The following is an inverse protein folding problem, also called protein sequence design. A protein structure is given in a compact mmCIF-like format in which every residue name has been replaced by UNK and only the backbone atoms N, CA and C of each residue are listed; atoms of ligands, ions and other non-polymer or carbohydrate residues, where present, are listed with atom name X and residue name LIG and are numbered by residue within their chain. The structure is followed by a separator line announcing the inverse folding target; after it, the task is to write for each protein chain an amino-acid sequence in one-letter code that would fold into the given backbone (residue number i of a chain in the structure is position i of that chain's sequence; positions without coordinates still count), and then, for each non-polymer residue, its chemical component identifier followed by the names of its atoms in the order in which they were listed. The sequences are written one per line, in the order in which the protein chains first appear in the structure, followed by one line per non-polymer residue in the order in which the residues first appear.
data_IF_521956542366
#
_entry.id   IF_521956542366
#
_cell.length_a   1.000
_cell.length_b   1.000
_cell.length_c   1.000
_cell.angle_alpha   90.00
_cell.angle_beta   90.00
_cell.angle_gamma   90.00
#
_symmetry.space_group_name_H-M   'P 1'
#
loop_
_entity.id
_entity.type
_entity.pdbx_description
1 polymer ?
#
# COMPACT_ATOMS: atom_id res chain seq x y z
N UNK A 1 8.57 -10.40 -17.86
CA UNK A 1 8.14 -10.45 -16.55
C UNK A 1 8.74 -10.52 -15.38
N UNK A 2 9.85 -10.75 -15.05
CA UNK A 2 10.37 -11.22 -13.59
C UNK A 2 10.23 -9.43 -13.14
N UNK A 3 10.32 -8.13 -13.61
CA UNK A 3 9.67 -7.08 -13.12
C UNK A 3 8.64 -6.49 -12.47
N UNK A 4 7.45 -7.31 -12.82
CA UNK A 4 6.20 -7.62 -12.90
C UNK A 4 5.81 -7.81 -10.81
N UNK A 5 7.29 -8.51 -10.55
CA UNK A 5 7.42 -9.56 -9.12
C UNK A 5 8.87 -8.70 -8.72
N UNK A 6 9.11 -7.61 -9.22
CA UNK A 6 10.37 -7.46 -8.46
C UNK A 6 12.05 -7.83 -8.81
N UNK A 7 11.94 -8.34 -9.59
CA UNK A 7 13.26 -9.23 -9.84
C UNK A 7 13.88 -7.85 -11.07
N UNK A 8 14.71 -7.02 -10.51
CA UNK A 8 15.48 -6.76 -11.60
C UNK A 8 16.76 -6.33 -10.74
N UNK A 9 18.05 -5.69 -11.47
CA UNK A 9 19.08 -5.89 -10.94
C UNK A 9 19.01 -4.21 -10.47
N UNK A 10 19.27 -4.49 -9.38
CA UNK A 10 20.00 -3.10 -8.56
C UNK A 10 19.33 -1.91 -8.49
N UNK A 11 18.74 -1.67 -6.65
CA UNK A 11 18.20 -0.13 -6.98
C UNK A 11 18.84 0.35 -5.44
N UNK A 12 19.10 1.26 -5.48
CA UNK A 12 19.27 2.60 -4.54
C UNK A 12 18.39 2.73 -3.13
N UNK A 13 18.08 2.91 -2.25
CA UNK A 13 17.08 3.30 -1.44
C UNK A 13 16.39 4.46 -1.53
N UNK A 14 17.58 5.34 -2.39
CA UNK A 14 17.43 6.73 -2.55
C UNK A 14 16.33 6.83 -4.37
N UNK A 15 16.39 6.11 -4.70
CA UNK A 15 15.89 5.65 -6.19
C UNK A 15 14.57 5.07 -6.09
N UNK A 16 14.58 4.10 -5.24
CA UNK A 16 13.48 3.49 -4.50
C UNK A 16 12.52 4.47 -3.63
N UNK A 17 13.02 5.25 -2.59
CA UNK A 17 12.43 6.29 -2.16
C UNK A 17 11.72 7.74 -3.25
N UNK A 18 12.52 7.80 -4.20
CA UNK A 18 12.00 8.77 -5.20
C UNK A 18 10.83 8.42 -6.35
N UNK A 19 10.95 6.93 -6.65
CA UNK A 19 10.07 6.14 -7.11
C UNK A 19 8.79 6.22 -6.68
N UNK A 20 8.38 5.49 -5.06
CA UNK A 20 7.19 5.98 -4.55
C UNK A 20 7.12 6.97 -4.20
N UNK A 21 7.73 8.27 -4.27
CA UNK A 21 7.37 9.83 -4.60
C UNK A 21 6.02 10.05 -5.28
N UNK A 22 6.36 9.42 -6.74
CA UNK A 22 5.30 9.45 -7.90
C UNK A 22 3.88 9.18 -7.09
N UNK A 23 3.39 7.90 -6.19
CA UNK A 23 2.12 8.15 -5.54
C UNK A 23 2.15 8.97 -4.65
N UNK A 24 2.91 9.68 -3.88
CA UNK A 24 2.84 10.87 -2.69
C UNK A 24 2.82 12.30 -3.57
N UNK A 25 2.93 12.32 -4.77
CA UNK A 25 2.83 13.30 -5.69
C UNK A 25 1.18 13.36 -6.22
N UNK A 26 0.51 12.11 -6.40
CA UNK A 26 -0.35 12.17 -7.49
C UNK A 26 -0.34 11.94 -8.71
N UNK A 27 1.18 10.93 -8.80
CA UNK A 27 1.15 10.92 -10.55
C UNK A 27 2.84 11.78 -10.86
N UNK A 28 3.02 12.49 -9.83
CA UNK A 28 4.27 12.85 -10.25
C UNK A 28 5.65 12.26 -9.78
N UNK A 29 6.40 12.27 -11.01
CA UNK A 29 8.25 11.76 -10.64
C UNK A 29 8.81 12.68 -10.61
N UNK A 30 9.85 13.43 -9.47
CA UNK A 30 10.68 14.31 -9.63
C UNK A 30 12.22 13.61 -9.27
N UNK A 31 13.28 14.06 -10.47
CA UNK A 31 14.31 13.20 -10.17
C UNK A 31 14.96 14.01 -8.74
N UNK A 32 15.26 12.78 -7.87
CA UNK A 32 16.47 13.14 -6.59
C UNK A 32 17.18 14.58 -6.96
N UNK A 33 16.99 15.50 -5.62
CA UNK A 33 17.87 16.30 -5.84
C UNK A 33 18.51 16.45 -4.34
N UNK A 34 19.73 17.46 -4.51
CA UNK A 34 20.17 17.87 -2.97
C UNK A 34 20.45 19.62 -3.05
N UNK A 35 20.59 20.15 -3.80
CA UNK A 35 20.75 21.61 -4.13
C UNK A 35 19.90 22.65 -4.71
N UNK A 36 18.77 23.57 -4.19
CA UNK A 36 17.93 23.93 -4.70
C UNK A 36 18.29 25.25 -5.09
N UNK A 37 19.19 26.19 -4.78
CA UNK A 37 20.07 27.23 -4.29
C UNK A 37 21.51 27.28 -4.41
N UNK A 38 22.05 28.00 -4.81
CA UNK A 38 23.47 28.73 -4.59
C UNK A 38 23.37 29.97 -4.14
N UNK A 39 23.86 30.57 -3.21
CA UNK A 39 23.95 31.77 -3.13
C UNK A 39 25.50 32.21 -2.79
N UNK A 40 26.10 33.06 -3.66
CA UNK A 40 27.33 33.80 -3.59
C UNK A 40 28.02 34.74 -2.48
N UNK A 41 28.47 33.67 -1.63
CA UNK A 41 28.77 35.44 -0.38
C UNK A 41 29.47 36.29 -1.18
N UNK A 42 30.11 36.23 -1.86
CA UNK A 42 31.22 37.47 -2.04
C UNK A 42 30.17 38.54 -3.31
N UNK A 43 29.30 37.86 -4.01
CA UNK A 43 28.49 39.38 -4.80
C UNK A 43 27.22 38.83 -4.80
N UNK A 44 26.52 38.37 -3.41
CA UNK A 44 25.43 38.01 -3.29
C UNK A 44 24.19 37.83 -4.62
N UNK A 45 24.79 37.18 -5.52
CA UNK A 45 24.35 36.60 -6.63
C UNK A 45 23.93 34.90 -6.47
N UNK A 46 22.45 35.05 -6.49
CA UNK A 46 21.52 33.46 -6.68
C UNK A 46 21.39 33.10 -7.52
N UNK A 47 21.99 31.43 -7.51
CA UNK A 47 21.43 31.00 -8.69
C UNK A 47 20.33 29.75 -8.01
N UNK A 48 19.12 29.64 -8.43
CA UNK A 48 18.11 28.48 -8.45
C UNK A 48 18.21 27.44 -9.51
N UNK A 49 17.99 26.15 -8.83
CA UNK A 49 17.62 25.23 -10.20
C UNK A 49 16.68 24.78 -10.01
N UNK A 50 15.98 24.85 -10.88
CA UNK A 50 14.22 24.20 -11.19
C UNK A 50 14.58 22.89 -11.48
N UNK A 51 13.21 22.14 -10.61
CA UNK A 51 13.54 20.35 -11.13
C UNK A 51 12.12 20.40 -12.05
N UNK A 52 12.22 19.46 -12.95
CA UNK A 52 10.88 19.24 -13.53
C UNK A 52 10.31 17.86 -12.94
N UNK A 53 9.15 18.28 -12.79
CA UNK A 53 8.22 17.12 -12.43
C UNK A 53 7.61 16.63 -13.76
N UNK A 54 7.49 14.99 -14.08
CA UNK A 54 7.26 14.17 -15.50
C UNK A 54 6.33 13.33 -14.38
N UNK A 55 4.86 13.33 -15.80
CA UNK A 55 3.70 12.55 -15.42
C UNK A 55 4.39 11.42 -15.49
N UNK A 56 4.36 10.21 -14.62
CA UNK A 56 4.13 9.04 -15.03
C UNK A 56 2.93 8.37 -14.63
N UNK A 57 2.30 8.33 -14.04
CA UNK A 57 0.77 7.86 -13.70
C UNK A 57 -0.24 8.81 -13.74
N UNK A 58 -1.80 8.52 -14.11
CA UNK A 58 -2.63 9.28 -13.49
C UNK A 58 -3.15 9.08 -12.01
N UNK A 59 -3.74 10.43 -11.98
CA UNK A 59 -4.03 10.94 -10.41
C UNK A 59 -5.32 9.55 -9.83
N UNK A 60 -5.79 9.33 -10.21
CA UNK A 60 -6.76 8.19 -10.47
C UNK A 60 -5.54 6.90 -9.64
N UNK A 61 -5.25 6.62 -10.58
CA UNK A 61 -3.96 5.41 -10.61
C UNK A 61 -3.03 5.63 -9.25
N UNK A 62 -2.34 7.18 -8.64
CA UNK A 62 -1.74 7.19 -7.66
C UNK A 62 -2.46 7.18 -6.20
N UNK A 63 -4.12 7.71 -6.33
CA UNK A 63 -4.97 7.98 -5.39
C UNK A 63 -5.58 6.34 -4.74
N UNK A 64 -5.65 5.41 -5.68
CA UNK A 64 -6.39 3.57 -5.42
C UNK A 64 -5.25 3.34 -5.12
N UNK A 65 -3.81 3.24 -5.26
CA UNK A 65 -2.89 2.56 -4.73
C UNK A 65 -2.45 3.24 -3.70
N UNK A 66 -2.43 4.91 -3.48
CA UNK A 66 -2.16 5.18 -1.78
C UNK A 66 -3.36 5.08 -0.67
N UNK A 67 -4.38 4.34 -1.39
CA UNK A 67 -5.54 3.90 -0.33
C UNK A 67 -5.21 2.46 0.07
N UNK A 68 -4.96 1.73 -1.14
CA UNK A 68 -4.54 0.01 -1.43
C UNK A 68 -3.55 0.16 -0.04
N UNK A 69 -2.33 0.98 -0.26
CA UNK A 69 -1.11 1.00 0.70
C UNK A 69 -1.02 1.45 2.41
N UNK A 70 -1.77 2.02 2.04
CA UNK A 70 -2.47 2.78 3.75
C UNK A 70 -3.18 1.91 4.01
N UNK A 71 -4.40 1.10 3.45
CA UNK A 71 -5.19 -0.13 4.27
C UNK A 71 -3.81 -1.21 4.26
N UNK A 72 -2.86 -1.33 3.86
CA UNK A 72 -1.86 -2.15 4.12
C UNK A 72 -1.13 -2.11 5.59
N UNK A 73 -0.82 -0.70 5.37
CA UNK A 73 -0.45 -0.38 6.49
C UNK A 73 -1.16 -0.11 7.78
N UNK A 74 -2.49 0.03 8.00
CA UNK A 74 -3.77 -0.15 8.83
C UNK A 74 -3.78 -1.29 9.23
N UNK A 75 -3.66 -2.59 8.58
CA UNK A 75 -4.49 -3.61 8.58
C UNK A 75 -3.96 -4.63 8.46
N UNK A 76 -2.72 -4.43 7.28
CA UNK A 76 -1.93 -5.66 7.04
C UNK A 76 -1.10 -6.18 7.16
N UNK A 77 -0.07 -6.78 6.16
CA UNK A 77 2.00 -7.07 6.68
C UNK A 77 2.78 -5.97 6.70
N UNK A 78 2.25 -4.66 6.89
CA UNK A 78 2.62 -3.52 6.82
C UNK A 78 2.94 -2.84 7.81
N UNK A 79 1.84 -3.28 8.68
CA UNK A 79 1.21 -3.00 10.30
C UNK A 79 2.37 -2.51 11.13
N UNK A 80 3.88 -2.71 10.83
CA UNK A 80 5.08 -2.21 11.59
C UNK A 80 5.22 -1.05 11.22
N UNK A 81 5.35 -0.35 9.94
CA UNK A 81 5.85 1.17 10.11
C UNK A 81 4.50 1.86 10.28
N UNK A 82 3.00 1.33 10.87
CA UNK A 82 2.24 2.50 11.16
C UNK A 82 2.19 3.41 12.14
N UNK A 83 2.20 4.88 12.29
CA UNK A 83 2.45 5.50 13.10
C UNK A 83 0.99 6.09 13.22
N UNK A 84 0.94 6.19 14.29
CA UNK A 84 -0.43 7.04 15.04
C UNK A 84 -0.20 8.20 15.05
N UNK A 85 -2.02 8.33 14.19
CA UNK A 85 -2.47 9.88 14.08
C UNK A 85 -1.94 10.33 12.83
N UNK A 86 -1.01 9.81 11.46
CA UNK A 86 -0.55 10.11 10.58
C UNK A 86 -0.77 8.99 9.42
N UNK A 87 -1.85 9.83 7.92
CA UNK A 87 -1.61 9.10 6.94
C UNK A 87 -0.29 8.56 6.34
N UNK A 88 -0.03 6.97 6.32
CA UNK A 88 0.79 6.76 6.33
C UNK A 88 0.77 5.33 5.41
N UNK A 89 1.63 5.40 3.93
CA UNK A 89 1.14 4.29 2.94
C UNK A 89 2.73 3.62 2.74
N UNK A 90 2.76 2.26 2.85
CA UNK A 90 3.70 1.33 3.50
C UNK A 90 3.90 -0.21 2.11
N UNK A 91 4.82 -0.10 1.56
CA UNK A 91 4.88 -1.38 0.50
C UNK A 91 6.37 -1.90 1.39
N UNK A 92 6.25 -3.45 1.68
CA UNK A 92 7.62 -4.15 1.94
C UNK A 92 7.93 -4.71 0.42
N UNK A 93 8.68 -5.34 0.56
CA UNK A 93 9.78 -6.16 -0.09
C UNK A 93 10.23 -6.93 0.29
N UNK A 94 10.08 -8.74 -0.26
CA UNK A 94 11.79 -9.52 0.33
C UNK A 94 12.14 -10.25 -1.05
N UNK A 95 13.36 -10.53 -1.41
CA UNK A 95 13.65 -11.24 -2.48
C UNK A 95 14.25 -12.46 -1.99
N UNK A 96 14.46 -13.67 -2.01
CA UNK A 96 14.66 -14.67 -1.99
C UNK A 96 16.29 -15.23 -2.23
N UNK A 97 16.90 -16.17 -1.90
CA UNK A 97 18.20 -16.67 -2.73
C UNK A 97 17.38 -18.18 -3.10
N UNK A 98 18.24 -18.52 -4.53
CA UNK A 98 17.89 -19.89 -5.54
C UNK A 98 18.32 -20.77 -4.34
N UNK A 99 17.78 -22.18 -4.66
CA UNK A 99 18.04 -22.89 -3.82
C UNK A 99 20.17 -23.26 -4.38
N UNK A 100 20.60 -22.96 -5.15
CA UNK A 100 21.90 -23.51 -5.70
C UNK A 100 22.87 -22.60 -5.19
N UNK A 101 22.03 -21.47 -5.24
CA UNK A 101 22.88 -20.32 -4.44
C UNK A 101 22.78 -20.42 -2.76
N UNK A 102 21.73 -20.87 -1.82
CA UNK A 102 21.50 -21.28 -0.90
C UNK A 102 23.20 -22.02 -0.03
N UNK A 103 23.20 -23.35 -1.16
CA UNK A 103 23.88 -24.62 -1.08
C UNK A 103 24.96 -23.65 -1.37
N UNK A 104 25.47 -23.18 -2.28
CA UNK A 104 26.83 -22.65 -2.59
C UNK A 104 27.36 -22.00 -1.49
N UNK A 105 26.64 -20.93 -0.88
CA UNK A 105 26.74 -20.08 0.29
C UNK A 105 27.16 -20.59 1.31
N UNK A 106 26.40 -21.77 1.70
CA UNK A 106 25.95 -22.78 3.14
C UNK A 106 24.83 -21.99 3.84
N UNK A 107 24.20 -21.28 3.07
CA UNK A 107 23.18 -20.37 3.59
C UNK A 107 21.84 -21.42 4.37
N UNK A 108 21.52 -20.88 5.25
CA UNK A 108 19.92 -22.06 5.71
C UNK A 108 19.17 -21.64 4.91
N UNK A 109 17.93 -22.69 4.67
CA UNK A 109 16.85 -22.57 3.67
C UNK A 109 15.96 -21.12 3.97
N UNK A 110 15.99 -20.31 4.88
CA UNK A 110 15.09 -19.26 5.81
C UNK A 110 16.12 -18.53 5.17
N UNK A 111 17.17 -18.06 4.22
CA UNK A 111 18.04 -17.08 4.63
C UNK A 111 17.07 -16.27 3.24
N UNK A 112 17.36 -14.85 3.49
CA UNK A 112 16.69 -14.06 2.20
C UNK A 112 17.72 -12.98 1.97
N UNK A 113 18.09 -12.63 0.48
CA UNK A 113 18.45 -11.74 0.13
C UNK A 113 18.12 -10.47 0.17
N UNK A 114 17.30 -10.13 0.01
CA UNK A 114 16.59 -8.22 0.15
C UNK A 114 15.74 -8.14 1.26
N UNK A 115 15.78 -7.47 2.08
CA UNK A 115 14.36 -6.98 3.04
C UNK A 115 14.58 -5.63 2.56
N UNK A 116 13.35 -5.42 1.19
CA UNK A 116 13.14 -3.75 1.35
C UNK A 116 11.24 -3.22 2.44
N UNK A 117 11.65 -2.06 2.69
CA UNK A 117 10.44 -1.32 3.32
C UNK A 117 10.44 0.12 2.83
N UNK A 118 9.54 0.62 2.43
CA UNK A 118 9.23 2.17 1.29
C UNK A 118 8.01 2.32 2.47
N UNK A 119 8.05 3.31 3.11
CA UNK A 119 6.91 4.18 3.43
C UNK A 119 6.74 5.51 3.10
N UNK A 120 5.81 6.07 3.14
CA UNK A 120 5.54 7.69 2.12
C UNK A 120 3.79 8.11 3.20
N UNK A 121 3.98 9.75 3.27
CA UNK A 121 2.77 10.09 3.64
C UNK A 121 2.69 11.17 1.53
N UNK A 122 1.61 12.02 1.88
CA UNK A 122 2.12 12.73 0.54
C UNK A 122 2.84 13.78 1.07
N UNK A 123 3.75 14.01 1.44
CA UNK A 123 4.96 14.81 1.33
C UNK A 123 5.96 14.34 1.57
N UNK A 124 6.37 13.28 2.15
CA UNK A 124 7.62 12.89 2.41
C UNK A 124 7.85 11.64 1.74
N UNK A 125 8.74 10.53 1.17
CA UNK A 125 8.81 8.89 1.04
C UNK A 125 10.06 8.94 1.55
N UNK A 126 10.64 7.73 2.27
CA UNK A 126 11.99 7.16 2.97
C UNK A 126 11.64 5.08 2.49
N UNK A 127 12.69 4.95 1.99
CA UNK A 127 12.79 3.74 1.60
C UNK A 127 14.22 3.36 2.71
N UNK A 128 14.15 1.82 2.92
CA UNK A 128 14.74 0.86 3.87
C UNK A 128 15.03 -0.41 3.33
N UNK A 129 16.36 -0.30 3.00
CA UNK A 129 16.99 -1.80 2.80
C UNK A 129 17.81 -2.04 4.01
N UNK A 130 17.35 -3.89 3.92
CA UNK A 130 18.01 -4.43 5.36
C UNK A 130 18.71 -5.60 4.58
N UNK A 131 19.31 -5.69 4.67
CA UNK A 131 20.25 -7.06 4.01
C UNK A 131 21.76 -7.30 4.57
N UNK A 132 22.59 -8.02 4.09
CA UNK A 132 24.38 -8.22 3.79
C UNK A 132 24.70 -8.37 2.60
N UNK A 133 25.58 -7.55 2.18
CA UNK A 133 25.93 -7.61 0.67
C UNK A 133 27.43 -7.89 0.86
N UNK A 134 28.31 -8.84 0.56
CA UNK A 134 27.59 -9.86 0.12
C UNK A 134 26.59 -10.69 1.46
N UNK A 135 25.93 -11.63 1.65
CA UNK A 135 25.34 -12.75 2.48
C UNK A 135 26.31 -14.04 2.55
N UNK A 136 26.88 -14.35 3.27
CA UNK A 136 27.73 -15.54 4.21
C UNK A 136 27.35 -16.22 5.46
N UNK A 137 27.62 -17.15 5.28
CA UNK A 137 27.07 -18.34 6.49
C UNK A 137 27.16 -17.75 7.86
N UNK A 138 27.70 -16.72 8.30
CA UNK A 138 27.92 -16.12 9.28
C UNK A 138 26.84 -14.77 9.66
N UNK A 139 26.94 -14.30 8.67
CA UNK A 139 25.85 -13.22 8.00
C UNK A 139 24.96 -13.17 7.45
N UNK A 140 23.82 -13.18 7.55
CA UNK A 140 22.60 -13.11 6.71
C UNK A 140 21.55 -12.51 7.02
N UNK A 141 20.06 -12.54 6.78
CA UNK A 141 18.85 -12.30 7.16
C UNK A 141 17.71 -13.30 6.76
N UNK A 142 17.27 -13.28 7.60
CA UNK A 142 15.40 -14.29 7.50
C UNK A 142 14.26 -12.89 7.54
N UNK A 143 13.33 -13.88 7.45
CA UNK A 143 11.89 -12.85 7.14
C UNK A 143 11.89 -12.18 8.58
N UNK A 144 12.36 -12.66 9.84
CA UNK A 144 12.46 -11.89 11.21
C UNK A 144 13.21 -10.64 11.36
N UNK A 145 13.17 -9.94 9.92
CA UNK A 145 13.89 -8.98 10.56
C UNK A 145 13.20 -7.44 11.10
N UNK A 146 13.94 -6.31 12.14
CA UNK A 146 13.24 -5.36 12.20
C UNK A 146 12.96 -3.81 11.46
N UNK A 147 12.57 -4.42 9.93
CA UNK A 147 12.85 -3.65 9.03
C UNK A 147 11.59 -2.86 9.46
N UNK A 148 10.45 -3.02 9.83
CA UNK A 148 9.26 -2.47 9.78
C UNK A 148 9.09 -1.39 11.16
N UNK A 149 9.87 -2.10 12.18
CA UNK A 149 10.16 -1.54 13.69
C UNK A 149 11.12 -0.01 13.16
N UNK A 150 12.22 -0.47 12.64
CA UNK A 150 13.20 0.50 11.87
C UNK A 150 12.37 1.56 11.37
N UNK A 151 11.23 1.26 10.17
CA UNK A 151 10.64 2.28 9.40
C UNK A 151 9.94 2.95 9.89
N UNK A 152 9.28 2.38 11.42
CA UNK A 152 8.02 2.90 12.28
C UNK A 152 8.95 4.55 13.05
N UNK A 153 9.69 3.63 13.31
CA UNK A 153 10.67 4.70 14.27
C UNK A 153 11.41 5.86 13.51
N UNK A 154 11.76 5.63 12.28
CA UNK A 154 12.41 7.01 11.17
C UNK A 154 10.91 7.85 11.48
N UNK A 155 9.70 7.26 10.69
CA UNK A 155 8.88 7.63 10.54
C UNK A 155 8.06 8.57 11.30
N UNK A 156 8.42 7.84 12.72
CA UNK A 156 7.87 8.78 13.56
C UNK A 156 8.47 9.99 13.89
N UNK A 157 9.56 10.41 13.65
CA UNK A 157 10.47 11.58 13.53
C UNK A 157 9.81 12.84 11.98
N UNK A 158 9.22 12.07 11.44
CA UNK A 158 8.69 13.08 10.30
C UNK A 158 7.68 13.49 10.92
N UNK A 159 6.96 14.79 10.05
CA UNK A 159 6.18 15.50 10.90
C UNK A 159 4.57 14.71 10.24
N UNK A 160 3.83 14.66 11.03
CA UNK A 160 2.32 13.60 10.89
C UNK A 160 1.69 14.36 9.78
N UNK A 161 1.27 13.68 8.80
CA UNK A 161 0.46 13.69 7.76
C UNK A 161 -1.15 13.41 8.22
N UNK A 162 -1.62 14.69 8.39
CA UNK A 162 -2.76 14.38 9.22
C UNK A 162 -4.13 14.55 7.80
N UNK A 163 -3.44 14.84 6.84
CA UNK A 163 -4.82 15.32 5.76
C UNK A 163 -4.75 13.77 4.77
N UNK A 164 -3.64 13.25 4.89
CA UNK A 164 -3.44 12.12 3.63
C UNK A 164 -3.47 12.92 1.87
N UNK A 165 -4.00 12.22 1.56
CA UNK A 165 -4.38 12.02 -0.01
C UNK A 165 -5.42 12.87 -0.48
N UNK A 166 -5.74 13.87 -0.98
CA UNK A 166 -7.07 14.06 -1.87
C UNK A 166 -8.02 13.77 -2.71
N UNK A 167 -9.31 13.03 -2.74
CA UNK A 167 -9.38 12.28 -3.98
C UNK A 167 -9.78 13.30 -5.05
N UNK A 168 -9.48 12.61 -5.98
CA UNK A 168 -9.38 13.59 -7.71
C UNK A 168 -10.92 13.28 -8.10
N UNK A 169 -11.04 14.08 -8.71
CA UNK A 169 -12.61 14.09 -9.73
C UNK A 169 -12.57 13.04 -10.67
N UNK A 170 -11.10 12.53 -11.03
CA UNK A 170 -11.23 11.08 -11.66
C UNK A 170 -11.56 9.81 -10.73
N UNK A 171 -11.92 9.95 -9.51
CA UNK A 171 -11.86 8.94 -8.85
C UNK A 171 -13.53 8.92 -8.50
N UNK A 172 -14.17 7.90 -8.09
CA UNK A 172 -15.67 7.99 -7.23
C UNK A 172 -15.98 6.70 -6.29
N UNK A 173 -16.35 7.22 -5.56
CA UNK A 173 -16.92 6.32 -4.83
C UNK A 173 -18.41 5.04 -4.91
N UNK A 174 -18.12 4.01 -4.59
CA UNK A 174 -19.42 3.23 -4.61
C UNK A 174 -19.80 2.41 -3.07
N UNK A 175 -20.90 2.33 -2.86
CA UNK A 175 -21.58 1.27 -1.98
C UNK A 175 -21.29 -0.36 -2.63
N UNK A 176 -20.73 -0.94 -1.89
CA UNK A 176 -20.57 -2.57 -2.41
C UNK A 176 -20.89 -3.60 -1.71
N UNK A 177 -21.65 -4.82 -2.34
CA UNK A 177 -21.23 -5.74 -1.44
C UNK A 177 -20.15 -6.43 -1.72
N UNK A 178 -19.32 -7.01 0.00
CA UNK A 178 -18.61 -7.65 0.04
C UNK A 178 -19.05 -8.99 -0.22
N UNK A 179 -17.61 -9.62 -1.06
CA UNK A 179 -17.80 -11.17 -1.38
C UNK A 179 -18.26 -11.23 -3.03
N UNK A 180 -18.62 -9.89 -3.88
CA UNK A 180 -18.93 -9.94 -4.93
C UNK A 180 -18.20 -10.16 -5.89
N UNK A 181 -17.94 -10.92 -7.30
CA UNK A 181 -16.89 -10.67 -7.97
C UNK A 181 -17.29 -11.00 -9.65
N UNK A 182 -17.94 -10.22 -10.58
CA UNK A 182 -17.37 -8.78 -10.30
C UNK A 182 -17.41 -8.26 -9.01
N UNK A 183 -17.17 -7.36 -8.81
CA UNK A 183 -17.64 -5.69 -7.67
C UNK A 183 -19.68 -5.54 -8.33
N UNK A 184 -20.26 -5.65 -7.29
CA UNK A 184 -21.76 -5.27 -7.51
C UNK A 184 -22.11 -4.69 -6.07
N UNK A 185 -22.60 -3.31 -6.52
CA UNK A 185 -23.48 -2.62 -5.92
C UNK A 185 -24.23 -2.48 -4.41
N UNK A 186 -24.25 -2.84 -3.30
CA UNK A 186 -25.25 -3.26 -1.98
C UNK A 186 -26.66 -3.16 -2.70
N UNK A 187 -27.27 -4.06 -2.02
CA UNK A 187 -28.96 -3.83 -2.11
C UNK A 187 -29.41 -3.52 -0.69
N UNK A 188 -30.48 -3.36 -0.51
CA UNK A 188 -31.36 -2.74 0.56
C UNK A 188 -31.66 -4.11 1.36
N UNK A 189 -31.55 -4.64 1.24
CA UNK A 189 -31.03 -6.40 1.96
C UNK A 189 -29.81 -7.18 2.03
N UNK A 190 -28.84 -6.04 1.64
CA UNK A 190 -27.42 -6.39 1.76
C UNK A 190 -27.04 -6.27 3.99
N UNK A 191 -26.53 -7.64 4.63
CA UNK A 191 -26.28 -6.78 5.76
C UNK A 191 -25.44 -6.04 5.81
N UNK A 192 -25.37 -5.12 6.68
CA UNK A 192 -25.10 -4.01 7.15
C UNK A 192 -22.84 -4.51 7.36
N UNK A 193 -22.84 -5.74 7.97
CA UNK A 193 -21.58 -6.13 7.48
C UNK A 193 -20.90 -6.53 6.29
N UNK A 194 -21.38 -6.31 5.46
CA UNK A 194 -21.18 -6.81 4.27
C UNK A 194 -21.39 -5.94 3.19
N UNK A 195 -21.48 -4.61 3.55
CA UNK A 195 -21.68 -3.34 2.93
C UNK A 195 -20.21 -2.59 3.35
N UNK A 196 -19.72 -2.58 1.93
CA UNK A 196 -18.42 -1.92 2.15
C UNK A 196 -18.47 -0.53 0.99
N UNK A 197 -18.02 0.90 1.31
CA UNK A 197 -17.15 1.80 0.60
C UNK A 197 -16.20 1.57 -0.19
N UNK A 198 -16.22 1.42 -1.47
CA UNK A 198 -14.90 1.52 -2.51
C UNK A 198 -14.37 2.40 -3.27
N UNK A 199 -13.33 3.15 -3.79
CA UNK A 199 -12.83 3.34 -4.83
C UNK A 199 -12.88 3.35 -6.17
N UNK A 200 -13.37 3.80 -7.40
CA UNK A 200 -12.98 3.27 -8.41
C UNK A 200 -12.57 4.31 -9.57
N UNK A 201 -11.90 4.37 -10.50
CA UNK A 201 -11.53 4.88 -11.81
C UNK A 201 -13.10 5.40 -12.32
N UNK A 202 -13.33 6.53 -12.29
CA UNK A 202 -14.97 6.82 -13.04
C UNK A 202 -14.73 6.40 -14.25
N UNK A 203 -16.03 5.89 -14.50
CA UNK A 203 -16.56 5.23 -15.53
C UNK A 203 -16.11 3.58 -15.13
N UNK A 204 -15.13 2.76 -14.50
CA UNK A 204 -15.52 1.55 -13.88
C UNK A 204 -15.71 1.35 -12.81
N UNK A 205 -16.67 2.04 -12.31
CA UNK A 205 -17.53 1.42 -10.65
C UNK A 205 -18.86 0.53 -11.17
N UNK A 206 -18.92 -0.17 -10.28
CA UNK A 206 -20.12 -1.39 -9.97
C UNK A 206 -21.40 -0.57 -10.87
N UNK A 207 -22.33 -0.73 -11.86
CA UNK A 207 -23.61 -0.46 -12.09
C UNK A 207 -24.40 -1.46 -11.61
N UNK A 208 -24.17 -2.72 -11.58
CA UNK A 208 -25.35 -3.78 -11.16
C UNK A 208 -25.84 -3.68 -10.02
N UNK A 209 -26.71 -3.95 -9.12
CA UNK A 209 -26.87 -4.06 -7.90
C UNK A 209 -26.92 -6.08 -7.81
N UNK A 210 -26.30 -6.31 -6.22
CA UNK A 210 -25.99 -7.57 -5.70
C UNK A 210 -27.70 -7.85 -6.03
N UNK A 211 -27.67 -9.35 -6.29
CA UNK A 211 -29.53 -10.08 -6.22
C UNK A 211 -29.14 -11.31 -5.05
N UNK A 212 -27.71 -11.02 -4.14
CA UNK A 212 -27.40 -12.68 -3.44
C UNK A 212 -28.21 -12.91 -2.29
N UNK A 213 -28.86 -10.95 -1.83
CA UNK A 213 -29.88 -11.13 -0.78
C UNK A 213 -31.11 -10.37 -1.26
N UNK A 214 -31.84 -10.64 -1.09
CA UNK A 214 -33.58 -10.60 -1.37
C UNK A 214 -34.48 -10.45 0.00
N UNK A 215 -35.39 -9.75 -0.35
CA UNK A 215 -36.71 -10.22 0.84
C UNK A 215 -36.68 -11.39 0.78
N UNK A 216 -36.77 -11.67 2.07
CA UNK A 216 -37.91 -13.51 2.52
C UNK A 216 -38.83 -12.87 2.15
N UNK A 217 -39.54 -13.88 1.55
CA UNK A 217 -40.87 -14.27 1.14
C UNK A 217 -41.66 -14.40 2.72
N UNK A 218 -42.86 -13.88 2.19
CA UNK A 218 -43.91 -13.96 3.86
C UNK A 218 -43.87 -15.63 4.39
N UNK A 219 -43.70 -15.87 5.23
CA UNK A 219 -44.32 -17.33 5.63
C UNK A 219 -46.08 -17.68 5.18
N UNK A 220 -45.72 -18.49 4.40
CA UNK A 220 -47.29 -19.04 4.11
C UNK A 220 -47.69 -20.34 4.31
N UNK A 221 -48.83 -20.64 4.97
CA UNK A 221 -49.19 -21.81 5.78
C UNK A 221 -48.43 -22.32 7.23
N UNK A 222 -48.10 -21.34 7.90
CA UNK A 222 -47.60 -21.77 9.27
C UNK A 222 -48.29 -22.37 10.00
N UNK A 223 -48.61 -23.45 10.44
CA UNK A 223 -49.05 -24.65 11.06
C UNK A 223 -47.92 -24.60 12.53
N UNK A 224 -48.90 -24.54 13.39
CA UNK A 224 -48.06 -24.64 14.80
C UNK A 224 -48.88 -25.92 15.69
N UNK A 225 -48.20 -27.19 15.99
CA UNK A 225 -48.61 -28.50 16.64
C UNK A 225 -48.06 -28.21 17.98
N UNK A 226 -48.87 -28.34 19.19
CA UNK A 226 -48.56 -28.37 20.45
C UNK A 226 -48.49 -29.98 20.88
N UNK A 227 -47.13 -30.47 21.51
CA UNK A 227 -47.05 -31.41 22.03
C UNK A 227 -46.69 -31.20 23.74
N UNK A 228 -46.88 -32.22 24.28
CA UNK A 228 -46.73 -32.44 26.12
C UNK A 228 -45.18 -31.69 26.10
N UNK A 229 -45.06 -30.44 26.37
CA UNK A 229 -44.03 -29.39 26.93
C UNK A 229 -43.32 -29.13 25.25
N UNK A 230 -44.00 -29.16 24.59
CA UNK A 230 -43.24 -28.20 22.72
C UNK A 230 -43.90 -27.72 21.94
N UNK A 231 -43.73 -27.22 21.19
CA UNK A 231 -44.07 -26.23 19.62
C UNK A 231 -43.41 -26.31 19.08
N UNK A 232 -43.82 -27.38 17.57
CA UNK A 232 -43.09 -27.24 16.67
C UNK A 232 -44.00 -26.86 15.17
#
# INVERSE_FOLDING_TARGET
ENHAIGGFTGVSPLQMAAAYSAFASMGYYTEPYSVTKIEYRSTGEVKEFKHEKTKVMSDSTAYLMNNVLEYATNYGFSGGAKVAGSHVATKTGTSNFDEATLKAKGLPYNAVNDLWTVSYTSKYSVALWYGYDPATKEHYNTNNSPKGTIMAAVMSYIPKDTTGWTMPSTVVSATVENGTWPAKLASEYTPADLILTEYFKKGTQPTEVSERFSQLDNVTNLKASTGRNSIT
#
